data_IF_047033398087
#
_entry.id   IF_047033398087
#
_cell.length_a   1.000
_cell.length_b   1.000
_cell.length_c   1.000
_cell.angle_alpha   90.00
_cell.angle_beta   90.00
_cell.angle_gamma   90.00
#
_symmetry.space_group_name_H-M   'P 1'
#
loop_
_entity.id
_entity.type
_entity.pdbx_description
1 polymer ?
#
# COMPACT_ATOMS: atom_id res chain seq x y z
N UNK A 1 9.15 10.48 21.04
CA UNK A 1 7.85 9.19 20.98
C UNK A 1 8.43 8.64 19.40
N UNK A 2 8.92 7.33 19.70
CA UNK A 2 9.20 6.80 18.24
C UNK A 2 7.29 6.36 17.93
N UNK A 3 7.26 7.33 16.84
CA UNK A 3 6.08 6.73 16.35
C UNK A 3 6.34 5.58 14.92
N UNK A 4 5.58 4.70 15.51
CA UNK A 4 5.91 3.25 14.26
C UNK A 4 4.41 3.41 13.21
N UNK A 5 4.52 4.67 12.54
CA UNK A 5 3.65 5.12 11.73
C UNK A 5 3.66 4.06 10.85
N UNK A 6 2.79 3.41 10.48
CA UNK A 6 2.47 2.80 9.07
C UNK A 6 2.06 3.59 8.32
N UNK A 7 1.59 3.94 7.14
CA UNK A 7 1.58 5.16 5.81
C UNK A 7 -0.45 4.81 6.22
N UNK A 8 -0.74 5.92 6.03
CA UNK A 8 -2.22 5.62 5.35
C UNK A 8 -2.42 4.67 4.10
N UNK A 9 -3.62 4.66 3.61
CA UNK A 9 -3.44 3.76 2.04
C UNK A 9 -3.26 4.58 1.04
N UNK A 10 -3.60 5.85 1.45
CA UNK A 10 -3.51 7.78 0.50
C UNK A 10 -1.65 7.86 0.30
N UNK A 11 -1.19 7.49 1.69
CA UNK A 11 0.28 7.70 1.95
C UNK A 11 1.18 6.68 1.09
N UNK A 12 0.76 5.70 1.17
CA UNK A 12 1.36 4.53 0.86
C UNK A 12 1.41 4.41 -1.05
N UNK A 13 0.38 4.87 -1.36
CA UNK A 13 0.16 5.02 -2.89
C UNK A 13 0.79 6.34 -3.33
N UNK A 14 0.86 7.04 -2.69
CA UNK A 14 1.33 8.75 -3.30
C UNK A 14 3.19 8.68 -2.97
N UNK A 15 3.41 7.60 -1.94
CA UNK A 15 4.61 7.05 -1.97
C UNK A 15 5.28 6.60 -2.65
N UNK A 16 4.35 5.18 -3.65
CA UNK A 16 3.95 4.34 -4.62
C UNK A 16 4.54 5.36 -5.88
N UNK A 17 3.96 6.60 -6.15
CA UNK A 17 3.65 7.05 -7.12
C UNK A 17 5.34 8.20 -7.58
N UNK A 18 5.76 8.54 -6.40
CA UNK A 18 7.01 8.99 -6.14
C UNK A 18 7.97 8.17 -6.28
N UNK A 19 8.09 6.86 -6.07
CA UNK A 19 9.01 5.90 -6.19
C UNK A 19 9.31 5.70 -7.76
N UNK A 20 7.95 5.47 -8.37
CA UNK A 20 7.50 5.67 -9.86
C UNK A 20 8.48 6.26 -10.50
N UNK A 21 8.35 8.18 -10.33
CA UNK A 21 8.68 9.32 -10.51
C UNK A 21 10.39 9.04 -10.55
N UNK A 22 10.96 8.54 -9.24
CA UNK A 22 12.43 8.86 -9.15
C UNK A 22 12.91 7.53 -10.02
N UNK A 23 12.14 6.28 -10.06
CA UNK A 23 12.81 5.20 -11.27
C UNK A 23 12.95 5.54 -12.56
N UNK A 24 12.24 6.71 -12.77
CA UNK A 24 12.01 7.20 -14.22
C UNK A 24 12.76 8.48 -14.50
N UNK A 25 13.52 8.85 -13.32
CA UNK A 25 14.31 9.85 -13.97
C UNK A 25 15.89 9.30 -14.23
N UNK A 26 16.29 9.82 -15.47
CA UNK A 26 17.12 10.09 -16.12
C UNK A 26 18.42 9.58 -15.12
N UNK A 27 18.42 10.05 -14.25
CA UNK A 27 19.31 10.53 -13.01
C UNK A 27 19.69 9.77 -12.06
N UNK A 28 18.67 8.72 -12.07
CA UNK A 28 18.09 7.19 -11.16
C UNK A 28 19.59 6.36 -11.17
N UNK A 29 20.39 6.14 -10.27
CA UNK A 29 21.72 4.91 -10.38
C UNK A 29 20.88 3.59 -9.61
N UNK A 30 21.66 2.78 -10.83
CA UNK A 30 21.12 1.68 -10.58
C UNK A 30 20.88 0.86 -9.08
N UNK A 31 21.97 1.26 -8.43
CA UNK A 31 21.75 0.68 -7.32
C UNK A 31 20.60 1.77 -5.94
N UNK A 32 20.12 2.38 -6.38
CA UNK A 32 18.55 3.27 -5.67
C UNK A 32 17.88 2.68 -6.54
N UNK A 33 17.43 1.79 -7.55
CA UNK A 33 16.67 1.47 -7.90
C UNK A 33 16.23 0.06 -7.26
N UNK A 34 17.30 -1.25 -7.24
CA UNK A 34 17.29 -2.01 -6.45
C UNK A 34 16.02 -1.34 -5.03
N UNK A 35 16.49 -0.13 -4.34
CA UNK A 35 16.16 -0.10 -3.19
C UNK A 35 14.75 0.68 -2.97
N UNK A 36 14.47 0.94 -4.20
CA UNK A 36 12.97 1.96 -4.42
C UNK A 36 12.75 0.74 -4.72
N UNK A 37 12.63 -0.34 -5.29
CA UNK A 37 12.10 -1.38 -6.33
C UNK A 37 11.53 -2.53 -4.93
N UNK A 38 12.56 -2.59 -3.80
CA UNK A 38 12.24 -3.35 -2.15
C UNK A 38 11.51 -2.74 -1.33
N UNK A 39 11.37 -0.99 -1.66
CA UNK A 39 10.59 -0.31 -0.97
C UNK A 39 8.90 -0.59 -1.18
N UNK A 40 9.03 -0.34 -2.56
CA UNK A 40 7.66 -0.53 -3.45
C UNK A 40 7.15 -1.37 -3.52
N UNK A 41 7.84 -2.62 -3.24
CA UNK A 41 7.16 -4.26 -3.07
C UNK A 41 6.77 -4.22 -1.61
N UNK A 42 6.95 -3.06 -0.42
CA UNK A 42 7.00 -3.34 1.00
C UNK A 42 5.54 -2.50 1.26
N UNK A 43 5.08 -1.49 0.40
CA UNK A 43 4.04 -0.65 0.30
C UNK A 43 2.95 -1.32 -0.29
N UNK A 44 3.09 -2.11 -1.72
CA UNK A 44 2.37 -2.87 -2.43
C UNK A 44 2.00 -3.87 -1.72
N UNK A 45 2.50 -4.45 -0.72
CA UNK A 45 2.07 -5.65 0.44
C UNK A 45 0.84 -5.31 1.44
N UNK A 46 1.44 -4.17 1.87
CA UNK A 46 0.66 -3.53 2.97
C UNK A 46 -0.74 -3.26 2.23
N UNK A 47 -0.75 -1.99 0.94
CA UNK A 47 -1.75 -1.98 0.36
C UNK A 47 -2.51 -3.43 0.03
N UNK A 48 -2.07 -4.28 -0.24
CA UNK A 48 -2.91 -5.09 -0.65
C UNK A 48 -3.55 -6.27 0.48
N UNK A 49 -2.47 -5.81 2.14
CA UNK A 49 -3.30 -6.58 3.01
C UNK A 49 -4.83 -5.87 3.37
N UNK A 50 -4.56 -4.24 3.26
CA UNK A 50 -5.57 -3.63 3.65
C UNK A 50 -6.74 -3.43 2.67
N UNK A 51 -6.90 -4.01 1.24
CA UNK A 51 -7.47 -3.65 0.55
C UNK A 51 -8.45 -5.47 1.07
N UNK A 52 -7.85 -6.53 1.34
CA UNK A 52 -8.10 -7.90 1.37
C UNK A 52 -9.15 -7.49 3.10
N UNK A 53 -8.58 -7.35 4.02
CA UNK A 53 -8.79 -6.62 5.55
C UNK A 53 -10.39 -6.18 4.90
N UNK A 54 -10.34 -4.77 4.56
CA UNK A 54 -11.72 -4.43 3.88
C UNK A 54 -13.05 -4.75 3.22
N UNK A 55 -12.15 -5.71 1.61
CA UNK A 55 -13.41 -6.75 1.76
C UNK A 55 -13.65 -7.67 2.52
N UNK A 56 -13.03 -8.34 3.39
CA UNK A 56 -13.50 -9.15 4.19
C UNK A 56 -14.74 -8.73 5.66
N UNK A 57 -14.13 -7.50 6.02
CA UNK A 57 -15.05 -6.58 6.47
C UNK A 57 -16.40 -5.88 5.73
N UNK A 58 -16.38 -5.98 4.48
CA UNK A 58 -17.67 -5.51 4.14
C UNK A 58 -18.52 -6.99 3.44
N UNK A 59 -17.93 -8.03 3.16
CA UNK A 59 -18.84 -9.11 2.86
C UNK A 59 -19.10 -9.86 4.21
N UNK A 60 -18.92 -9.41 5.53
CA UNK A 60 -19.54 -9.36 6.91
C UNK A 60 -20.48 -8.69 6.84
N UNK A 61 -20.28 -7.00 7.00
CA UNK A 61 -21.64 -6.67 6.85
C UNK A 61 -22.34 -6.69 6.27
N UNK A 62 -22.27 -7.01 4.69
CA UNK A 62 -23.15 -7.86 3.57
C UNK A 62 -23.97 -8.74 3.91
N UNK A 63 -23.50 -9.64 4.89
CA UNK A 63 -24.00 -11.30 5.57
C UNK A 63 -24.75 -10.71 6.10
N UNK A 64 -24.80 -10.04 7.26
CA UNK A 64 -25.48 -9.86 8.45
C UNK A 64 -26.68 -8.82 7.98
N UNK A 65 -26.63 -8.17 6.71
CA UNK A 65 -28.03 -8.05 6.17
C UNK A 65 -28.87 -8.98 5.88
N UNK A 66 -28.19 -9.67 5.14
CA UNK A 66 -28.57 -11.10 3.97
C UNK A 66 -29.65 -11.81 5.47
N UNK A 67 -28.92 -12.24 6.72
CA UNK A 67 -28.91 -12.73 7.45
C UNK A 67 -30.55 -12.09 8.24
N UNK A 68 -31.17 -10.69 8.06
CA UNK A 68 -31.97 -10.28 9.00
C UNK A 68 -33.17 -9.80 7.84
N UNK A 69 -33.03 -10.80 6.92
CA UNK A 69 -34.15 -11.35 6.13
C UNK A 69 -35.31 -12.42 6.42
#
# INVERSE_FOLDING_TARGET
MAQNNKPTYAEAIAELESIVARIQDDSCEIETIKELTARAMTLLKYCKEKLFETDESLKKLLDELDEGK
#
